data_IF_132202243923
#
_entry.id   IF_132202243923
#
_cell.length_a   1.000
_cell.length_b   1.000
_cell.length_c   1.000
_cell.angle_alpha   90.00
_cell.angle_beta   90.00
_cell.angle_gamma   90.00
#
_symmetry.space_group_name_H-M   'P 1'
#
loop_
_entity.id
_entity.type
_entity.pdbx_description
1 polymer ?
#
# COMPACT_ATOMS: atom_id res chain seq x y z
N UNK A 1 11.95 -31.08 -10.36
CA UNK A 1 10.73 -31.76 -9.65
C UNK A 1 9.76 -30.65 -10.06
N UNK A 2 8.43 -31.90 -10.11
CA UNK A 2 7.47 -31.34 -10.92
C UNK A 2 7.37 -30.40 -12.32
N UNK A 3 7.53 -31.09 -13.50
CA UNK A 3 7.56 -30.80 -14.62
C UNK A 3 6.25 -30.59 -15.09
N UNK A 4 5.30 -29.45 -14.55
CA UNK A 4 3.81 -29.19 -15.19
C UNK A 4 3.65 -29.31 -16.51
N UNK A 5 3.81 -30.46 -16.86
CA UNK A 5 3.67 -30.36 -18.60
C UNK A 5 2.48 -30.99 -19.13
N UNK A 6 2.17 -31.64 -20.10
CA UNK A 6 0.98 -32.40 -21.02
C UNK A 6 1.32 -33.80 -20.30
N UNK A 7 2.44 -34.18 -20.24
CA UNK A 7 3.00 -35.49 -19.68
C UNK A 7 2.42 -35.75 -17.95
N UNK A 8 2.00 -35.09 -17.49
CA UNK A 8 1.95 -35.11 -16.16
C UNK A 8 0.64 -35.49 -16.07
N UNK A 9 -0.16 -34.27 -16.42
CA UNK A 9 -1.82 -34.49 -16.96
C UNK A 9 -2.24 -36.15 -17.75
N UNK A 10 -1.63 -36.39 -18.24
CA UNK A 10 -1.88 -37.75 -18.97
C UNK A 10 -1.93 -39.09 -17.97
N UNK A 11 -0.50 -38.66 -17.32
CA UNK A 11 -0.25 -40.00 -15.83
C UNK A 11 -1.15 -39.80 -15.23
N UNK A 12 -1.54 -38.68 -14.77
CA UNK A 12 -2.64 -38.30 -13.59
C UNK A 12 -4.01 -38.65 -14.37
N UNK A 13 -4.57 -38.75 -15.10
CA UNK A 13 -5.58 -38.98 -15.95
C UNK A 13 -5.91 -40.33 -16.16
N UNK A 14 -4.54 -41.27 -16.31
CA UNK A 14 -4.73 -42.39 -16.14
C UNK A 14 -4.93 -43.48 -15.02
N UNK A 15 -3.83 -42.47 -14.06
CA UNK A 15 -4.04 -42.83 -12.18
C UNK A 15 -5.93 -42.44 -12.02
N UNK A 16 -6.17 -41.54 -12.30
CA UNK A 16 -7.53 -41.08 -12.21
C UNK A 16 -8.54 -41.99 -12.68
N UNK A 17 -8.28 -42.54 -13.99
CA UNK A 17 -9.33 -43.31 -15.17
C UNK A 17 -9.26 -44.85 -14.01
N UNK A 18 -8.18 -45.21 -13.11
CA UNK A 18 -7.77 -46.36 -12.72
C UNK A 18 -8.74 -46.73 -11.33
N UNK A 19 -8.27 -45.40 -10.57
CA UNK A 19 -9.19 -45.47 -9.18
C UNK A 19 -10.93 -45.04 -9.45
N UNK A 20 -11.18 -44.66 -10.57
CA UNK A 20 -12.77 -43.83 -10.24
C UNK A 20 -13.10 -45.02 -11.67
N UNK A 21 -12.76 -45.11 -12.40
CA UNK A 21 -13.06 -46.07 -14.03
C UNK A 21 -13.83 -44.93 -14.90
N UNK A 22 -13.17 -45.59 -16.45
CA UNK A 22 -13.44 -44.57 -17.51
C UNK A 22 -14.85 -43.99 -18.11
N UNK A 23 -15.95 -44.97 -17.35
CA UNK A 23 -17.46 -45.16 -17.13
C UNK A 23 -17.70 -43.54 -16.87
N UNK A 24 -16.81 -43.82 -15.62
CA UNK A 24 -17.17 -42.79 -14.44
C UNK A 24 -16.99 -41.58 -14.05
N UNK A 25 -15.81 -41.42 -15.07
CA UNK A 25 -15.21 -39.91 -14.85
C UNK A 25 -15.86 -38.89 -15.74
N UNK A 26 -16.77 -39.39 -16.71
CA UNK A 26 -17.47 -38.45 -17.61
C UNK A 26 -18.83 -38.14 -16.55
N UNK A 27 -18.91 -38.91 -15.76
CA UNK A 27 -19.79 -38.30 -14.71
C UNK A 27 -20.09 -37.68 -14.42
N UNK A 28 -19.02 -37.73 -13.01
CA UNK A 28 -18.17 -37.27 -12.28
C UNK A 28 -18.01 -35.57 -12.85
N UNK A 29 -17.45 -35.45 -14.28
CA UNK A 29 -16.94 -34.07 -14.99
C UNK A 29 -18.21 -33.53 -15.25
N UNK A 30 -19.19 -34.65 -15.68
CA UNK A 30 -20.69 -33.29 -15.79
C UNK A 30 -21.22 -32.68 -13.99
N UNK A 31 -21.15 -33.81 -13.12
CA UNK A 31 -21.54 -32.92 -12.00
C UNK A 31 -20.82 -31.93 -11.37
N UNK A 32 -19.50 -32.03 -11.66
CA UNK A 32 -18.44 -30.69 -11.21
C UNK A 32 -18.43 -29.81 -11.77
N UNK A 33 -18.76 -29.87 -13.44
CA UNK A 33 -19.03 -28.91 -14.82
C UNK A 33 -20.53 -28.26 -14.19
N UNK A 34 -21.81 -29.06 -13.91
CA UNK A 34 -22.68 -28.34 -13.64
C UNK A 34 -22.32 -26.75 -11.91
N UNK A 35 -22.05 -27.94 -11.50
CA UNK A 35 -21.91 -27.40 -9.96
C UNK A 35 -20.79 -25.99 -10.10
N UNK A 36 -19.61 -26.04 -11.13
CA UNK A 36 -19.35 -24.77 -11.42
C UNK A 36 -19.95 -24.00 -12.41
N UNK A 37 -20.93 -24.12 -13.37
CA UNK A 37 -21.88 -23.30 -14.14
C UNK A 37 -22.52 -22.56 -12.86
N UNK A 38 -23.62 -23.01 -12.04
CA UNK A 38 -24.21 -22.74 -11.38
C UNK A 38 -23.03 -21.50 -10.43
N UNK A 39 -22.37 -22.29 -9.86
CA UNK A 39 -21.11 -21.02 -9.02
C UNK A 39 -21.02 -20.04 -9.82
N UNK A 40 -20.93 -20.55 -11.17
CA UNK A 40 -20.60 -19.03 -11.94
C UNK A 40 -21.40 -18.06 -11.99
N UNK A 41 -23.05 -18.36 -12.65
CA UNK A 41 -24.11 -17.83 -12.40
C UNK A 41 -24.31 -17.12 -11.32
N UNK A 42 -23.92 -17.90 -9.79
CA UNK A 42 -24.03 -16.95 -8.89
C UNK A 42 -23.13 -15.98 -8.36
N UNK A 43 -22.01 -16.12 -8.95
CA UNK A 43 -21.15 -15.01 -8.86
C UNK A 43 -21.40 -13.96 -9.95
N UNK A 44 -22.04 -14.44 -10.98
CA UNK A 44 -22.11 -13.23 -11.86
C UNK A 44 -23.11 -12.18 -11.61
N UNK A 45 -24.55 -12.91 -10.93
CA UNK A 45 -25.32 -11.87 -10.34
C UNK A 45 -24.71 -11.41 -9.12
N UNK A 46 -23.72 -11.89 -8.11
CA UNK A 46 -22.90 -11.40 -7.20
C UNK A 46 -22.12 -9.52 -7.68
N UNK A 47 -21.39 -10.24 -9.06
CA UNK A 47 -21.24 -9.25 -9.47
C UNK A 47 -21.58 -8.02 -10.19
N UNK A 48 -22.81 -8.00 -10.71
CA UNK A 48 -23.54 -7.70 -11.39
C UNK A 48 -23.90 -6.72 -9.91
N UNK A 49 -24.28 -7.02 -8.69
CA UNK A 49 -24.83 -6.57 -7.82
C UNK A 49 -23.89 -5.70 -7.47
N UNK A 50 -22.26 -6.09 -7.19
CA UNK A 50 -21.58 -5.21 -6.81
C UNK A 50 -21.02 -3.93 -8.18
N UNK A 51 -21.46 -4.45 -9.23
CA UNK A 51 -21.12 -3.41 -10.29
C UNK A 51 -22.23 -2.23 -10.17
N UNK A 52 -23.22 -2.84 -9.91
CA UNK A 52 -24.69 -1.41 -9.49
C UNK A 52 -24.58 -0.54 -8.84
N UNK A 53 -24.27 -1.26 -7.69
CA UNK A 53 -23.17 -0.54 -6.41
C UNK A 53 -22.42 0.69 -6.68
N UNK A 54 -21.40 -0.15 -7.31
CA UNK A 54 -19.79 0.55 -7.72
C UNK A 54 -20.21 2.09 -8.09
N UNK A 55 -21.11 1.86 -9.35
CA UNK A 55 -21.88 2.67 -10.37
C UNK A 55 -22.68 3.67 -9.42
N UNK A 56 -23.51 3.23 -8.43
CA UNK A 56 -24.35 4.04 -7.96
C UNK A 56 -23.58 5.07 -6.81
N UNK A 57 -22.54 4.22 -6.17
CA UNK A 57 -21.21 5.03 -5.18
C UNK A 57 -20.37 6.07 -5.72
N UNK A 58 -19.87 5.87 -7.03
CA UNK A 58 -18.98 6.36 -7.60
C UNK A 58 -19.64 7.95 -8.15
N UNK A 59 -21.46 7.72 -8.29
CA UNK A 59 -21.84 8.93 -8.98
C UNK A 59 -21.87 10.14 -7.68
N UNK A 60 -22.33 9.17 -6.66
CA UNK A 60 -22.74 9.75 -5.04
C UNK A 60 -21.13 10.54 -4.92
N UNK A 61 -20.07 9.67 -5.26
CA UNK A 61 -18.56 10.15 -4.60
C UNK A 61 -18.26 11.46 -5.49
N UNK A 62 -18.38 11.34 -7.46
CA UNK A 62 -18.66 12.59 -7.61
C UNK A 62 -19.42 13.72 -7.93
N UNK A 63 -20.22 13.83 -7.64
CA UNK A 63 -21.34 15.00 -6.84
C UNK A 63 -20.91 15.37 -5.23
N UNK A 64 -20.14 14.53 -4.33
CA UNK A 64 -19.11 14.93 -3.03
C UNK A 64 -18.63 15.74 -3.66
N UNK A 65 -17.42 15.49 -4.37
CA UNK A 65 -16.21 15.82 -4.37
C UNK A 65 -16.37 17.10 -5.39
N UNK A 66 -17.09 17.30 -6.38
CA UNK A 66 -17.61 18.96 -7.09
C UNK A 66 -18.19 19.44 -5.71
N UNK A 67 -19.07 19.17 -5.19
CA UNK A 67 -19.68 19.83 -4.20
C UNK A 67 -18.60 20.55 -3.40
N UNK A 68 -17.60 20.00 -3.10
CA UNK A 68 -16.86 20.12 -1.90
C UNK A 68 -15.80 20.82 -2.55
N UNK A 69 -15.12 20.82 -4.06
CA UNK A 69 -14.51 21.91 -4.53
C UNK A 69 -15.01 23.12 -4.66
N UNK A 70 -16.69 23.19 -5.08
CA UNK A 70 -16.89 24.44 -4.94
C UNK A 70 -17.18 24.85 -3.54
N UNK A 71 -17.22 24.43 -2.81
CA UNK A 71 -16.78 25.09 -1.33
C UNK A 71 -15.68 25.32 -0.71
N UNK A 72 -14.61 24.81 -0.89
CA UNK A 72 -13.41 24.90 -1.17
C UNK A 72 -12.49 26.27 -1.56
N UNK A 73 -13.28 26.08 -3.05
CA UNK A 73 -13.17 27.33 -4.07
C UNK A 73 -13.35 29.06 -3.36
N UNK A 74 -14.79 28.83 -2.66
CA UNK A 74 -15.63 29.53 -2.38
C UNK A 74 -14.48 30.21 -0.76
N UNK A 75 -14.57 28.93 0.12
CA UNK A 75 -13.55 29.47 1.23
C UNK A 75 -12.53 29.99 1.05
N UNK A 76 -11.41 29.47 -0.16
CA UNK A 76 -10.62 30.25 -0.26
C UNK A 76 -10.20 31.24 -0.93
N UNK A 77 -11.61 31.77 -1.94
CA UNK A 77 -11.71 33.32 -2.15
C UNK A 77 -12.07 34.44 -0.78
N UNK A 78 -12.99 33.75 -0.44
CA UNK A 78 -13.17 34.59 0.91
C UNK A 78 -12.26 35.04 1.59
N UNK A 79 -11.07 33.73 1.69
CA UNK A 79 -9.71 33.67 2.70
C UNK A 79 -8.51 34.90 2.52
N UNK A 80 -8.55 34.49 1.35
CA UNK A 80 -7.97 35.45 -0.10
C UNK A 80 -8.31 36.80 0.10
N UNK A 81 -9.62 37.07 0.27
CA UNK A 81 -10.14 38.75 0.40
C UNK A 81 -10.06 39.20 1.46
N UNK A 82 -10.18 38.30 2.38
CA UNK A 82 -9.96 38.92 3.76
C UNK A 82 -8.46 39.06 3.92
N UNK A 83 -7.80 38.21 3.51
CA UNK A 83 -5.72 38.35 3.73
C UNK A 83 -5.79 39.66 2.99
N UNK A 84 -6.20 39.56 1.63
CA UNK A 84 -6.09 41.10 0.71
C UNK A 84 -6.43 42.18 1.30
N UNK A 85 -7.69 42.33 2.50
CA UNK A 85 -7.81 43.81 2.93
C UNK A 85 -7.40 43.46 4.47
N UNK A 86 -6.71 42.40 5.29
CA UNK A 86 -5.77 42.79 6.26
C UNK A 86 -4.12 43.06 5.79
N UNK A 87 -4.20 42.66 4.41
CA UNK A 87 -2.58 43.52 3.74
C UNK A 87 -2.60 44.91 3.66
N UNK A 88 -3.88 45.56 3.41
CA UNK A 88 -4.17 47.05 3.28
C UNK A 88 -3.94 47.92 4.69
N UNK A 89 -3.89 47.25 5.90
CA UNK A 89 -3.61 47.82 7.66
C UNK A 89 -2.47 47.96 7.69
N UNK A 90 -1.01 47.36 6.82
CA UNK A 90 -0.07 47.22 7.54
C UNK A 90 0.97 47.57 6.72
N UNK A 91 1.27 48.65 6.31
CA UNK A 91 1.69 50.00 6.10
C UNK A 91 1.97 51.48 6.36
N UNK A 92 1.46 51.31 8.08
CA UNK A 92 1.79 52.41 8.63
C UNK A 92 2.31 52.20 10.10
N UNK A 93 3.41 51.57 10.18
CA UNK A 93 3.93 51.36 11.47
C UNK A 93 5.14 52.01 11.11
N UNK A 94 5.95 53.02 11.06
CA UNK A 94 7.29 53.35 10.90
C UNK A 94 7.59 53.99 12.57
N UNK A 95 8.58 52.76 12.76
CA UNK A 95 9.38 53.07 14.19
C UNK A 95 10.48 52.59 13.60
N UNK A 96 11.47 53.50 13.79
CA UNK A 96 12.82 54.42 13.93
C UNK A 96 13.70 53.69 15.38
N UNK A 97 14.14 53.28 15.38
CA UNK A 97 15.70 53.08 16.36
C UNK A 97 16.08 51.90 16.21
N UNK A 98 17.45 51.36 16.21
CA UNK A 98 18.23 51.94 15.83
C UNK A 98 19.36 50.95 16.27
N UNK A 99 20.69 50.59 15.35
CA UNK A 99 21.61 50.75 15.17
C UNK A 99 22.91 51.42 16.52
N UNK A 100 23.59 51.60 17.32
CA UNK A 100 24.92 51.24 17.00
C UNK A 100 25.34 49.81 17.61
N UNK A 101 26.77 49.19 17.08
CA UNK A 101 27.77 48.97 17.88
C UNK A 101 28.51 47.93 17.54
N UNK A 102 29.51 47.42 16.63
CA UNK A 102 30.65 46.77 16.41
C UNK A 102 31.66 46.60 17.98
N UNK A 103 31.16 45.44 17.99
CA UNK A 103 32.86 44.57 19.12
C UNK A 103 33.06 43.68 18.04
N UNK A 104 34.36 43.88 18.17
CA UNK A 104 35.61 42.65 17.20
C UNK A 104 35.80 41.33 17.58
N UNK A 105 35.68 40.15 16.96
CA UNK A 105 36.60 39.02 16.52
C UNK A 105 37.64 38.41 17.57
N UNK A 106 37.24 37.72 18.51
CA UNK A 106 38.01 36.92 18.73
C UNK A 106 38.17 35.50 18.20
N UNK A 107 38.73 35.12 17.04
CA UNK A 107 39.92 34.15 16.85
C UNK A 107 41.08 34.06 18.07
N UNK A 108 41.00 32.57 18.84
CA UNK A 108 41.87 31.62 18.09
C UNK A 108 42.02 30.42 19.24
N UNK A 109 42.63 29.42 19.01
CA UNK A 109 43.16 28.21 19.80
C UNK A 109 42.95 27.78 21.20
N UNK A 110 41.72 26.78 20.51
CA UNK A 110 42.86 25.12 21.16
C UNK A 110 41.93 23.80 20.78
N UNK A 111 42.60 23.17 20.40
CA UNK A 111 42.38 21.49 20.78
C UNK A 111 41.13 21.17 20.53
N UNK A 112 40.89 20.09 19.05
CA UNK A 112 40.03 19.35 18.98
C UNK A 112 41.22 18.16 19.76
N UNK A 113 40.58 16.69 20.30
CA UNK A 113 41.43 15.40 20.24
C UNK A 113 40.30 14.75 19.13
N UNK A 114 40.72 14.06 18.18
CA UNK A 114 40.61 12.97 17.66
C UNK A 114 40.42 11.90 18.37
N UNK A 115 39.95 11.12 18.97
CA UNK A 115 40.02 9.63 19.02
C UNK A 115 39.04 8.79 18.48
N UNK A 116 38.96 8.10 17.15
CA UNK A 116 40.13 6.77 17.31
C UNK A 116 39.80 6.05 18.62
N UNK A 117 38.72 5.01 18.03
CA UNK A 117 38.54 3.88 17.47
C UNK A 117 37.63 2.92 17.17
N UNK A 118 37.67 2.37 15.80
CA UNK A 118 37.10 0.98 14.93
C UNK A 118 38.34 -0.20 15.46
N UNK A 119 37.32 -1.26 15.25
CA UNK A 119 36.78 -2.84 15.11
C UNK A 119 37.06 -3.74 16.01
N UNK A 120 36.07 -4.42 16.96
CA UNK A 120 36.72 -5.65 16.91
C UNK A 120 35.10 -6.21 16.55
N UNK A 121 35.71 -7.31 14.81
CA UNK A 121 36.10 -8.57 14.88
C UNK A 121 35.13 -9.57 15.09
N UNK A 122 34.48 -10.37 14.31
CA UNK A 122 34.09 -11.51 13.51
C UNK A 122 34.25 -12.36 15.18
N UNK A 123 32.82 -13.57 14.37
CA UNK A 123 33.53 -15.00 14.01
C UNK A 123 33.56 -15.83 15.54
N UNK A 124 32.88 -17.26 15.21
CA UNK A 124 32.22 -17.95 14.48
C UNK A 124 30.53 -19.15 15.10
N UNK A 125 30.32 -19.55 13.88
CA UNK A 125 29.57 -20.61 13.25
C UNK A 125 29.41 -21.48 14.38
N UNK A 126 28.55 -22.41 14.98
CA UNK A 126 28.20 -23.31 16.01
C UNK A 126 26.36 -24.34 15.66
N UNK A 127 26.51 -25.07 14.90
CA UNK A 127 25.35 -25.75 14.58
C UNK A 127 25.28 -27.05 15.95
N UNK A 128 24.28 -27.01 16.43
CA UNK A 128 23.75 -28.19 17.23
C UNK A 128 21.96 -28.49 16.91
N UNK A 129 21.72 -29.38 16.81
CA UNK A 129 20.97 -30.63 16.03
C UNK A 129 20.84 -31.40 17.08
N UNK A 130 19.99 -31.55 18.83
CA UNK A 130 19.96 -32.52 19.52
C UNK A 130 19.09 -31.70 20.17
N UNK A 131 17.05 -32.56 20.38
CA UNK A 131 16.46 -33.78 20.84
C UNK A 131 15.35 -33.64 20.36
N UNK A 132 14.83 -34.72 19.12
CA UNK A 132 14.11 -35.83 19.55
C UNK A 132 14.01 -36.45 21.14
N UNK A 133 12.64 -36.69 21.17
CA UNK A 133 11.86 -37.49 22.52
C UNK A 133 11.64 -36.41 23.51
N UNK A 134 9.75 -35.69 23.39
CA UNK A 134 9.14 -36.13 24.28
C UNK A 134 7.56 -36.18 23.68
N UNK A 135 6.29 -36.91 24.59
CA UNK A 135 5.36 -37.43 24.14
C UNK A 135 5.05 -38.53 22.96
#
# INVERSE_FOLDING_TARGET
MFNMGFTELIVLGVFALIVIGPKQLPEVARVVGRMINEFKRATGDFTASISNVKHQANQYMQKTEDSIRDHVEIAKKEMAEAANLARDEDLNQDFHHGEPGEERFHADDNTAPQESDPPLASSPAGKDKSKKDQV
#
